data_IF_217429448695
#
_entry.id   IF_217429448695
#
_cell.length_a   1.000
_cell.length_b   1.000
_cell.length_c   1.000
_cell.angle_alpha   90.00
_cell.angle_beta   90.00
_cell.angle_gamma   90.00
#
_symmetry.space_group_name_H-M   'P 1'
#
loop_
_entity.id
_entity.type
_entity.pdbx_description
1 polymer ?
#
# COMPACT_ATOMS: atom_id res chain seq x y z
N UNK A 1 -8.37 22.42 10.70
CA UNK A 1 -6.89 21.51 10.28
C UNK A 1 -7.34 20.46 9.45
N UNK A 2 -7.21 20.47 8.29
CA UNK A 2 -7.03 18.65 7.60
C UNK A 2 -6.85 17.63 7.94
N UNK A 3 -7.16 16.85 7.95
CA UNK A 3 -6.50 14.75 8.12
C UNK A 3 -5.74 14.83 7.02
N UNK A 4 -4.59 14.50 7.25
CA UNK A 4 -3.23 13.87 6.55
C UNK A 4 -4.13 12.70 5.30
N UNK A 5 -3.56 13.53 3.89
CA UNK A 5 -3.67 12.24 2.85
C UNK A 5 -3.36 11.17 2.81
N UNK A 6 -3.86 9.85 2.11
CA UNK A 6 -3.97 8.81 2.53
C UNK A 6 -3.17 7.90 1.22
N UNK A 7 -2.35 7.61 1.32
CA UNK A 7 -1.51 6.99 0.19
C UNK A 7 -1.91 4.81 0.61
N UNK A 8 -2.59 3.91 0.13
CA UNK A 8 -2.53 2.97 -0.04
C UNK A 8 -1.76 2.21 -0.64
N UNK A 9 -0.76 1.59 -0.88
CA UNK A 9 -0.28 0.56 -1.88
C UNK A 9 -0.67 -0.94 -2.29
N UNK A 10 -1.39 -0.84 -2.71
CA UNK A 10 -1.68 -2.27 -3.00
C UNK A 10 -0.29 -3.40 -3.51
N UNK A 11 0.80 -3.89 -3.22
CA UNK A 11 1.77 -4.67 -3.18
C UNK A 11 3.08 -4.28 -2.52
N UNK A 12 3.74 -5.18 -2.33
CA UNK A 12 5.05 -5.02 -1.48
C UNK A 12 6.44 -5.04 -2.36
N UNK A 13 6.36 -5.01 -3.30
CA UNK A 13 7.40 -5.68 -4.49
C UNK A 13 8.51 -4.56 -4.44
N UNK A 14 9.35 -4.62 -5.22
CA UNK A 14 10.57 -3.56 -5.26
C UNK A 14 10.03 -2.11 -5.41
N UNK A 15 8.78 -1.90 -6.43
CA UNK A 15 8.54 -0.56 -6.33
C UNK A 15 7.71 -0.02 -5.15
N UNK A 16 7.37 -0.69 -4.43
CA UNK A 16 6.55 -0.27 -3.22
C UNK A 16 7.37 0.33 -1.75
N UNK A 17 8.50 -0.02 -2.11
CA UNK A 17 9.73 0.28 -1.10
C UNK A 17 10.45 1.98 -0.81
N UNK A 18 10.45 2.32 -2.58
CA UNK A 18 10.96 3.73 -2.79
C UNK A 18 9.40 4.16 -2.49
N UNK A 19 8.48 3.83 -3.31
CA UNK A 19 7.32 4.63 -3.81
C UNK A 19 6.64 4.94 -2.01
N UNK A 20 6.87 4.15 -1.12
CA UNK A 20 6.26 4.56 0.51
C UNK A 20 7.03 5.77 0.81
N UNK A 21 8.37 5.24 0.65
CA UNK A 21 9.23 6.35 1.39
C UNK A 21 8.91 8.00 0.96
N UNK A 22 8.86 8.06 -0.43
CA UNK A 22 8.23 9.45 -1.47
C UNK A 22 6.79 9.56 -0.51
N UNK A 23 5.46 8.78 -0.48
CA UNK A 23 4.22 8.78 0.34
C UNK A 23 4.31 9.45 1.59
N UNK A 24 5.41 9.02 1.89
CA UNK A 24 5.81 9.80 4.11
C UNK A 24 6.18 10.83 3.64
N UNK A 25 7.40 11.52 2.92
CA UNK A 25 8.23 12.46 2.70
C UNK A 25 7.05 13.50 2.21
N UNK A 26 6.50 13.32 1.66
CA UNK A 26 5.04 14.37 0.96
C UNK A 26 3.86 14.16 1.82
N UNK A 27 4.23 13.47 3.55
CA UNK A 27 3.48 13.48 4.43
C UNK A 27 2.02 12.68 4.48
N UNK A 28 2.29 11.77 3.46
CA UNK A 28 0.73 10.85 3.02
C UNK A 28 0.52 10.28 4.35
N UNK A 29 -0.08 9.35 4.88
CA UNK A 29 -0.30 8.07 5.92
C UNK A 29 -0.59 7.04 4.91
N UNK A 30 0.88 6.38 4.92
CA UNK A 30 1.20 5.35 4.05
C UNK A 30 0.58 3.46 4.76
N UNK A 31 -0.43 3.15 3.55
CA UNK A 31 -0.34 1.36 4.13
C UNK A 31 -0.03 0.25 3.25
N UNK A 32 0.38 -0.46 3.68
CA UNK A 32 0.94 -1.08 2.79
C UNK A 32 -0.05 -2.33 2.62
N UNK A 33 -0.21 -2.89 1.41
CA UNK A 33 -1.22 -4.76 1.33
C UNK A 33 -0.33 -5.28 0.87
N UNK A 34 0.28 -6.52 1.06
CA UNK A 34 0.09 -7.41 0.23
C UNK A 34 0.20 -8.84 0.68
N UNK A 35 -0.31 -9.80 0.18
CA UNK A 35 -0.48 -11.20 0.85
C UNK A 35 0.79 -12.01 1.18
N UNK A 36 2.14 -11.69 0.69
CA UNK A 36 3.25 -12.22 0.98
C UNK A 36 3.95 -11.47 2.38
N UNK A 37 3.87 -12.23 3.27
CA UNK A 37 4.37 -11.91 4.97
C UNK A 37 5.78 -10.87 4.65
N UNK A 38 6.90 -12.32 3.95
CA UNK A 38 7.87 -11.95 3.43
C UNK A 38 8.35 -10.76 3.15
N UNK A 39 7.45 -9.96 2.43
CA UNK A 39 7.36 -8.80 1.99
C UNK A 39 6.60 -7.58 2.63
N UNK A 40 5.05 -7.89 2.69
CA UNK A 40 4.98 -7.01 3.65
C UNK A 40 5.35 -7.01 5.16
N UNK A 41 6.13 -6.62 5.84
CA UNK A 41 6.78 -6.73 6.85
C UNK A 41 7.48 -5.16 7.21
N UNK A 42 7.52 -5.09 8.53
CA UNK A 42 7.94 -3.74 9.33
C UNK A 42 9.68 -3.42 9.26
N UNK A 43 10.28 -4.67 8.61
CA UNK A 43 11.98 -4.81 8.42
C UNK A 43 11.93 -4.09 7.34
N UNK A 44 11.03 -4.52 6.07
CA UNK A 44 11.08 -3.83 4.94
C UNK A 44 10.55 -2.39 5.07
N UNK A 45 9.70 -2.00 6.00
CA UNK A 45 8.66 -0.68 5.39
C UNK A 45 8.76 -0.43 7.00
N UNK A 46 9.55 0.32 7.96
CA UNK A 46 9.62 0.21 9.09
C UNK A 46 9.43 2.48 9.17
N UNK A 47 8.81 3.22 8.70
CA UNK A 47 8.85 3.83 7.85
C UNK A 47 7.16 4.53 7.62
N UNK A 48 6.58 3.64 7.14
CA UNK A 48 4.89 3.08 7.08
C UNK A 48 4.06 3.11 8.54
N UNK A 49 2.52 3.91 8.17
CA UNK A 49 1.87 3.92 9.18
C UNK A 49 1.59 2.80 9.11
N UNK A 50 1.08 2.11 8.42
CA UNK A 50 0.21 0.45 8.43
C UNK A 50 0.62 -0.58 7.68
N UNK A 51 0.88 -1.52 7.94
CA UNK A 51 1.29 -2.71 7.03
C UNK A 51 0.14 -3.66 7.09
N UNK A 52 -0.56 -4.60 6.13
CA UNK A 52 -1.74 -5.47 6.25
C UNK A 52 -1.31 -6.44 5.62
N UNK A 53 -1.30 -7.61 5.66
CA UNK A 53 -0.88 -8.95 5.24
C UNK A 53 -1.87 -9.95 4.73
N UNK A 54 -2.20 -9.64 3.45
CA UNK A 54 -3.71 -10.37 3.39
C UNK A 54 -4.06 -10.09 1.62
N UNK A 55 -5.16 -10.69 1.32
CA UNK A 55 -5.44 -10.37 -0.01
C UNK A 55 -5.59 -8.92 -0.67
N UNK A 56 -5.08 -8.09 -1.80
CA UNK A 56 -4.94 -6.80 -2.20
C UNK A 56 -6.15 -6.34 -2.41
N UNK A 57 -7.18 -7.10 -3.39
CA UNK A 57 -8.84 -6.66 -2.90
C UNK A 57 -9.35 -6.54 -1.46
N UNK A 58 -9.35 -7.79 -1.57
CA UNK A 58 -10.31 -8.42 0.25
C UNK A 58 -10.08 -7.20 0.98
N UNK A 59 -8.88 -6.60 1.68
CA UNK A 59 -8.27 -6.01 2.49
C UNK A 59 -8.77 -4.20 1.87
N UNK A 60 -8.22 -4.08 0.84
CA UNK A 60 -8.59 -2.43 0.31
C UNK A 60 -10.30 -2.82 -0.20
N UNK A 61 -10.83 -3.60 0.22
CA UNK A 61 -12.46 -3.30 0.30
C UNK A 61 -12.87 -3.12 1.60
N UNK A 62 -12.11 -3.21 2.84
CA UNK A 62 -12.47 -3.12 4.13
C UNK A 62 -12.07 -1.62 4.22
N UNK A 63 -10.96 -0.95 3.85
CA UNK A 63 -10.73 -0.05 4.00
C UNK A 63 -12.01 1.23 3.09
N UNK A 64 -12.07 2.42 3.95
CA UNK A 64 -13.26 3.77 3.26
C UNK A 64 -12.26 4.75 2.27
N UNK A 65 -12.21 4.48 1.60
CA UNK A 65 -11.82 5.11 0.51
C UNK A 65 -12.49 6.71 0.06
N UNK A 66 -12.29 7.69 0.23
CA UNK A 66 -12.59 9.14 0.17
C UNK A 66 -11.70 9.81 -1.34
N UNK A 67 -12.25 11.53 -1.18
CA UNK A 67 -11.48 12.20 -1.79
C UNK A 67 -9.56 12.42 -1.35
N UNK A 68 -9.41 12.39 -0.47
CA UNK A 68 -8.59 12.21 -0.03
C UNK A 68 -7.55 10.47 0.07
N UNK A 69 -8.15 9.82 -0.39
CA UNK A 69 -7.09 8.81 -0.42
C UNK A 69 -7.05 8.43 -2.16
N UNK A 70 -5.44 8.23 -2.14
CA UNK A 70 -5.13 7.84 -3.29
C UNK A 70 -4.67 6.30 -3.23
N UNK A 71 -4.84 5.35 -3.85
CA UNK A 71 -4.66 3.76 -4.29
C UNK A 71 -3.43 3.53 -5.39
N UNK A 72 -2.31 3.17 -5.14
CA UNK A 72 -1.26 3.07 -6.10
C UNK A 72 -1.41 1.05 -5.70
N UNK A 73 -1.75 0.55 -6.96
CA UNK A 73 -1.67 -0.92 -7.19
C UNK A 73 -0.66 -1.17 -8.23
N UNK A 74 0.80 -1.81 -7.47
CA UNK A 74 2.29 -1.80 -7.86
C UNK A 74 2.31 -3.70 -7.60
N UNK A 75 1.22 -4.40 -7.70
CA UNK A 75 1.54 -5.90 -7.80
C UNK A 75 2.58 -6.06 -9.11
N UNK A 76 3.39 -7.25 -9.19
CA UNK A 76 3.66 -7.63 -9.92
C UNK A 76 2.72 -8.28 -11.35
N UNK A 77 3.20 -8.49 -12.43
CA UNK A 77 1.99 -8.40 -13.25
C UNK A 77 2.01 -9.95 -13.52
N UNK A 78 0.92 -10.12 -13.35
CA UNK A 78 -0.14 -11.79 -14.48
C UNK A 78 0.55 -12.88 -14.15
N UNK A 79 -0.33 -14.00 -12.96
CA UNK A 79 -1.21 -14.90 -13.41
C UNK A 79 -2.60 -14.40 -14.05
N UNK A 80 -3.35 -13.30 -14.39
CA UNK A 80 -4.55 -12.98 -14.30
C UNK A 80 -4.49 -11.68 -14.98
N UNK A 81 -3.87 -11.85 -16.55
CA UNK A 81 -4.38 -10.74 -17.58
C UNK A 81 -4.83 -11.07 -18.46
N UNK A 82 -5.24 -12.53 -18.29
CA UNK A 82 -7.10 -13.02 -18.93
C UNK A 82 -7.81 -13.69 -18.22
N UNK A 83 -8.42 -13.49 -17.50
CA UNK A 83 -10.75 -13.35 -18.22
C UNK A 83 -11.09 -12.21 -17.49
#
# INVERSE_FOLDING_TARGET
FASRARLIICGAGHIALPLSAIGEMLGFRVTIIDNRKELANNKRFPHVDKIIVGDHAGELSKISVDGNTSVAVVTQGNEYDIK
#
